data_IF_350754138368
#
_entry.id   IF_350754138368
#
_cell.length_a   1.000
_cell.length_b   1.000
_cell.length_c   1.000
_cell.angle_alpha   90.00
_cell.angle_beta   90.00
_cell.angle_gamma   90.00
#
_symmetry.space_group_name_H-M   'P 1'
#
loop_
_entity.id
_entity.type
_entity.pdbx_description
1 polymer ?
#
# COMPACT_ATOMS: atom_id res chain seq x y z
N UNK A 1 30.05 12.48 -0.48
CA UNK A 1 30.45 14.38 0.32
C UNK A 1 29.35 15.09 0.34
N UNK A 2 29.14 15.83 1.42
CA UNK A 2 28.28 16.88 1.58
C UNK A 2 28.97 18.25 1.76
N UNK A 3 28.21 19.09 1.45
CA UNK A 3 28.45 20.49 1.57
C UNK A 3 27.28 21.22 1.72
N UNK A 4 27.56 22.44 2.76
CA UNK A 4 26.55 23.24 2.99
C UNK A 4 26.94 24.70 3.18
N UNK A 5 26.40 25.64 2.91
CA UNK A 5 27.05 27.31 3.18
C UNK A 5 25.20 27.89 3.86
N UNK A 6 25.46 28.19 4.98
CA UNK A 6 24.34 29.57 5.43
C UNK A 6 24.08 30.20 4.10
N UNK A 7 22.31 30.14 3.83
CA UNK A 7 21.75 30.69 3.16
C UNK A 7 22.56 30.81 1.75
N UNK A 8 22.86 29.95 1.04
CA UNK A 8 22.95 29.43 -0.44
C UNK A 8 22.83 27.42 -0.27
N UNK A 9 22.48 26.66 0.35
CA UNK A 9 21.96 25.62 0.62
C UNK A 9 22.97 24.46 0.86
N UNK A 10 22.46 23.72 0.49
CA UNK A 10 23.37 22.40 0.87
C UNK A 10 23.39 21.42 -0.62
N UNK A 11 24.67 20.99 -0.57
CA UNK A 11 24.56 19.81 -1.54
C UNK A 11 25.24 18.84 -1.71
N UNK A 12 24.26 17.81 -1.94
CA UNK A 12 24.74 16.24 -1.74
C UNK A 12 25.35 15.39 -2.97
N UNK A 13 26.44 15.09 -3.12
CA UNK A 13 26.98 13.75 -3.67
C UNK A 13 27.09 12.62 -3.65
N UNK A 14 26.34 11.90 -4.27
CA UNK A 14 26.76 10.77 -3.74
C UNK A 14 27.29 9.67 -5.43
N UNK A 15 28.49 9.03 -5.06
CA UNK A 15 29.53 8.57 -5.90
C UNK A 15 29.24 6.90 -5.99
N UNK A 16 28.63 6.63 -7.08
CA UNK A 16 28.67 5.03 -7.16
C UNK A 16 29.29 4.29 -8.08
N UNK A 17 30.63 3.26 -7.87
CA UNK A 17 31.11 2.82 -8.60
C UNK A 17 30.54 1.35 -9.44
N UNK A 18 30.59 1.21 -10.30
CA UNK A 18 29.76 0.16 -10.80
C UNK A 18 30.89 -0.54 -12.02
N UNK A 19 30.81 -1.88 -11.85
CA UNK A 19 32.16 -2.59 -12.30
C UNK A 19 31.63 -2.82 -14.00
N UNK A 20 32.42 -2.33 -14.96
CA UNK A 20 32.55 -2.14 -16.18
C UNK A 20 31.79 -3.69 -16.80
N UNK A 21 30.96 -3.41 -17.95
CA UNK A 21 30.38 -5.07 -18.30
C UNK A 21 31.27 -5.75 -18.65
N UNK A 22 32.13 -5.28 -19.07
CA UNK A 22 33.44 -6.33 -19.71
C UNK A 22 34.05 -7.46 -18.47
N UNK A 23 33.88 -6.76 -16.82
CA UNK A 23 34.30 -7.48 -16.32
C UNK A 23 33.65 -8.37 -15.76
N UNK A 24 32.23 -8.97 -16.58
CA UNK A 24 31.04 -10.13 -16.16
C UNK A 24 31.44 -11.64 -17.54
N UNK A 25 31.75 -12.27 -16.64
CA UNK A 25 32.02 -13.52 -17.53
C UNK A 25 30.86 -13.87 -18.34
N UNK A 26 31.65 -13.96 -19.66
CA UNK A 26 30.41 -14.46 -20.87
C UNK A 26 29.58 -16.31 -20.04
N UNK A 27 28.73 -16.14 -19.28
CA UNK A 27 27.79 -16.78 -18.91
C UNK A 27 26.40 -16.58 -17.84
N UNK A 28 27.22 -15.40 -17.83
CA UNK A 28 25.77 -15.02 -16.25
C UNK A 28 24.92 -14.05 -16.98
N UNK A 29 24.94 -13.43 -18.37
CA UNK A 29 24.28 -12.51 -18.82
C UNK A 29 22.64 -12.89 -18.98
N UNK A 30 22.23 -13.45 -18.19
CA UNK A 30 21.16 -14.28 -18.24
C UNK A 30 19.84 -13.78 -17.23
N UNK A 31 20.76 -13.44 -15.88
CA UNK A 31 20.76 -13.49 -14.55
C UNK A 31 20.10 -12.20 -14.22
N UNK A 32 20.81 -11.24 -15.04
CA UNK A 32 20.62 -10.02 -14.68
C UNK A 32 19.53 -9.35 -14.79
N UNK A 33 18.50 -9.73 -15.82
CA UNK A 33 17.20 -9.38 -16.33
C UNK A 33 15.99 -9.75 -15.56
N UNK A 34 16.24 -10.81 -14.41
CA UNK A 34 15.48 -11.13 -13.95
C UNK A 34 15.43 -10.55 -12.70
N UNK A 35 15.30 -9.28 -12.38
CA UNK A 35 14.36 -8.86 -11.44
C UNK A 35 13.07 -8.47 -11.69
N UNK A 36 12.35 -9.15 -12.07
CA UNK A 36 10.99 -9.79 -12.38
C UNK A 36 10.45 -11.11 -11.02
N UNK A 37 10.61 -10.01 -9.69
CA UNK A 37 9.76 -11.45 -8.86
C UNK A 37 8.72 -12.24 -9.29
N UNK A 38 9.20 -13.82 -10.02
CA UNK A 38 8.65 -14.45 -10.05
C UNK A 38 7.06 -14.67 -8.92
N UNK A 39 6.17 -14.51 -8.81
CA UNK A 39 5.37 -14.73 -8.04
C UNK A 39 5.79 -15.91 -7.33
N UNK A 40 5.74 -16.03 -5.69
CA UNK A 40 6.23 -17.08 -5.20
C UNK A 40 5.09 -17.89 -5.31
N UNK A 41 5.22 -19.46 -5.81
CA UNK A 41 4.23 -20.16 -6.11
C UNK A 41 3.65 -20.36 -4.59
N UNK A 42 4.23 -20.36 -3.10
CA UNK A 42 3.29 -20.35 -2.28
C UNK A 42 2.35 -19.54 -1.82
N UNK A 43 2.41 -18.22 -2.76
CA UNK A 43 1.28 -17.23 -2.41
C UNK A 43 -0.06 -17.37 -2.77
N UNK A 44 -0.77 -17.38 -2.04
CA UNK A 44 -2.33 -18.11 -2.36
C UNK A 44 -3.22 -16.91 -3.09
N UNK A 45 -2.29 -16.60 -4.57
CA UNK A 45 -2.94 -16.01 -5.67
C UNK A 45 -3.81 -16.22 -6.32
N UNK A 46 -4.94 -17.09 -6.38
CA UNK A 46 -6.16 -17.65 -6.56
C UNK A 46 -7.30 -16.55 -5.73
N UNK A 47 -6.94 -15.95 -4.68
CA UNK A 47 -7.84 -15.25 -4.25
C UNK A 47 -8.21 -13.87 -4.37
N UNK A 48 -6.87 -13.22 -4.82
CA UNK A 48 -7.05 -12.00 -5.12
C UNK A 48 -7.21 -11.48 -6.69
N UNK A 49 -7.29 -12.36 -7.57
CA UNK A 49 -8.26 -11.78 -8.89
C UNK A 49 -9.99 -11.25 -9.00
N UNK A 50 -9.91 -10.36 -9.65
CA UNK A 50 -11.46 -9.56 -9.48
C UNK A 50 -11.32 -9.15 -8.01
N UNK A 51 -10.75 -9.00 -6.74
CA UNK A 51 -11.04 -8.17 -5.69
C UNK A 51 -10.70 -6.61 -5.89
N UNK A 52 -11.56 -5.76 -5.13
CA UNK A 52 -12.17 -4.20 -5.08
C UNK A 52 -11.49 -3.82 -4.28
N UNK A 53 -9.70 -3.20 -4.49
CA UNK A 53 -9.46 -2.69 -3.23
C UNK A 53 -9.67 -0.69 -3.41
N UNK A 54 -9.74 0.03 -2.61
CA UNK A 54 -9.72 1.53 -2.34
C UNK A 54 -8.22 1.69 -1.33
N UNK A 55 -7.37 1.80 -2.64
CA UNK A 55 -5.70 2.53 -1.82
C UNK A 55 -6.17 4.25 -1.95
N UNK A 56 -5.91 4.75 -0.48
CA UNK A 56 -6.10 5.92 0.14
C UNK A 56 -4.27 6.68 0.28
N UNK A 57 -3.81 7.23 -0.80
CA UNK A 57 -2.64 7.93 -0.31
C UNK A 57 -2.50 9.17 -1.22
N UNK A 58 -1.67 10.03 -0.59
CA UNK A 58 -1.40 11.63 -1.04
C UNK A 58 -0.25 11.39 -1.82
N UNK A 59 0.69 10.82 -1.81
CA UNK A 59 1.73 10.92 -2.73
C UNK A 59 1.73 10.11 -4.10
N UNK A 60 1.71 10.18 -5.23
CA UNK A 60 1.52 9.56 -6.65
C UNK A 60 2.28 8.77 -6.77
N UNK A 61 3.91 8.81 -6.43
CA UNK A 61 4.70 7.77 -6.57
C UNK A 61 4.61 6.53 -5.75
N UNK A 62 3.98 6.97 -4.37
CA UNK A 62 3.69 5.50 -3.98
C UNK A 62 2.25 4.83 -4.55
N UNK A 63 1.43 5.80 -4.85
CA UNK A 63 0.12 5.43 -5.22
C UNK A 63 0.77 4.40 -6.67
N UNK A 64 1.74 5.02 -7.35
CA UNK A 64 2.06 4.08 -8.66
C UNK A 64 2.41 2.99 -8.55
N UNK A 65 3.65 2.86 -6.92
CA UNK A 65 4.07 1.91 -7.07
C UNK A 65 3.37 0.62 -6.46
N UNK A 66 2.19 1.24 -5.16
CA UNK A 66 1.20 -0.41 -5.04
C UNK A 66 0.08 -0.29 -6.00
N UNK A 67 -0.19 0.10 -7.23
CA UNK A 67 -1.13 0.28 -8.13
C UNK A 67 -0.41 -0.69 -9.50
N UNK A 68 0.91 -0.54 -9.24
CA UNK A 68 1.91 -1.29 -10.44
C UNK A 68 1.69 -2.70 -9.40
N UNK A 69 2.02 -3.28 -7.89
CA UNK A 69 2.14 -4.17 -7.49
C UNK A 69 0.86 -4.76 -7.07
N UNK A 70 -0.71 -4.14 -7.37
CA UNK A 70 -1.84 -4.95 -7.24
C UNK A 70 -2.34 -5.16 -8.33
N UNK A 71 -2.12 -4.70 -9.75
CA UNK A 71 -2.25 -4.55 -11.23
C UNK A 71 -1.83 -6.66 -11.58
N UNK A 72 -0.74 -6.48 -10.77
CA UNK A 72 0.21 -7.78 -11.20
C UNK A 72 -0.40 -9.32 -10.69
N UNK A 73 -2.02 -8.93 -9.72
CA UNK A 73 -2.24 -10.11 -9.28
C UNK A 73 -3.72 -10.16 -9.52
N UNK A 74 -3.94 -9.18 -10.59
CA UNK A 74 -5.40 -8.85 -11.18
C UNK A 74 -6.30 -8.34 -10.07
N UNK A 75 -5.75 -7.54 -9.66
CA UNK A 75 -7.04 -6.72 -8.23
C UNK A 75 -7.40 -5.50 -9.11
N UNK A 76 -8.28 -5.29 -8.94
CA UNK A 76 -9.02 -3.90 -9.04
C UNK A 76 -8.88 -2.62 -8.60
N UNK A 77 -8.39 -1.91 -8.63
CA UNK A 77 -8.58 -0.68 -7.80
C UNK A 77 -9.06 0.56 -7.74
N UNK A 78 -9.69 1.43 -6.77
CA UNK A 78 -9.84 2.78 -7.03
C UNK A 78 -8.75 3.93 -6.13
N UNK A 79 -8.67 4.63 -6.37
CA UNK A 79 -7.55 5.48 -5.86
C UNK A 79 -8.48 6.77 -4.92
N UNK A 80 -8.20 7.11 -3.92
CA UNK A 80 -8.50 8.42 -3.26
C UNK A 80 -7.61 9.01 -3.11
N UNK A 81 -7.12 10.52 -2.42
CA UNK A 81 -6.14 11.45 -2.87
C UNK A 81 -5.87 11.51 -1.23
N UNK A 82 -6.66 11.75 -0.48
CA UNK A 82 -6.90 11.79 0.66
C UNK A 82 -8.02 11.14 1.94
N UNK A 83 -8.03 11.31 2.84
CA UNK A 83 -9.15 10.78 3.99
C UNK A 83 -10.23 11.13 3.83
N UNK A 84 -10.54 12.63 2.92
CA UNK A 84 -11.64 13.31 2.72
C UNK A 84 -12.47 12.44 1.59
N UNK A 85 -11.62 12.55 0.40
CA UNK A 85 -12.06 11.81 -0.84
C UNK A 85 -11.96 10.16 -0.53
N UNK A 86 -11.68 9.59 -0.15
CA UNK A 86 -12.08 8.16 0.39
C UNK A 86 -12.71 8.12 1.20
N UNK A 87 -13.62 9.24 2.23
CA UNK A 87 -15.25 8.60 2.81
C UNK A 87 -15.75 9.28 1.80
N UNK A 88 -15.37 10.04 0.94
CA UNK A 88 -16.37 10.40 -0.56
C UNK A 88 -16.91 9.21 -1.41
N UNK A 89 -15.47 8.59 -1.51
CA UNK A 89 -15.64 7.21 -2.43
C UNK A 89 -16.58 6.28 -2.02
N UNK A 90 -16.09 6.24 -0.80
CA UNK A 90 -16.86 4.52 0.14
C UNK A 90 -18.74 5.38 0.18
N UNK A 91 -19.20 6.66 0.26
CA UNK A 91 -19.93 6.88 -0.29
C UNK A 91 -20.80 6.51 -1.20
N UNK A 92 -19.84 6.77 -2.23
CA UNK A 92 -20.53 6.44 -3.63
C UNK A 92 -20.61 5.22 -3.94
N UNK A 93 -19.64 4.46 -3.62
CA UNK A 93 -19.53 2.80 -3.66
C UNK A 93 -19.16 2.18 -2.36
N UNK A 94 -19.61 0.88 -2.47
CA UNK A 94 -19.63 0.58 -1.04
C UNK A 94 -18.98 -1.15 -1.67
N UNK A 95 -18.57 -1.17 -2.54
CA UNK A 95 -18.57 -2.50 -2.87
C UNK A 95 -17.05 -2.88 -2.95
N UNK A 96 -15.79 -2.42 -1.93
CA UNK A 96 -14.56 -2.92 -1.59
C UNK A 96 -14.60 -4.01 -0.61
N UNK A 97 -13.75 -4.60 -1.52
CA UNK A 97 -13.10 -6.03 -0.70
C UNK A 97 -12.43 -5.86 0.55
N UNK A 98 -11.30 -4.76 0.37
CA UNK A 98 -10.21 -3.73 1.41
C UNK A 98 -10.34 -2.79 1.16
N UNK A 99 -9.51 -1.89 1.82
CA UNK A 99 -9.27 -0.22 1.92
C UNK A 99 -8.04 -0.11 2.43
N UNK A 100 -6.78 0.21 1.65
CA UNK A 100 -5.72 0.29 2.11
C UNK A 100 -5.50 1.80 1.86
N UNK A 101 -5.33 2.24 4.10
CA UNK A 101 -5.09 3.31 4.12
C UNK A 101 -4.14 4.22 4.79
N UNK A 102 -3.64 5.23 3.97
CA UNK A 102 -2.42 6.11 4.52
C UNK A 102 -2.60 6.62 5.54
N UNK A 103 -1.93 6.51 7.03
CA UNK A 103 -2.41 6.99 8.24
C UNK A 103 -2.28 8.71 7.97
N UNK A 104 -1.23 8.97 7.35
CA UNK A 104 -0.14 10.53 7.36
C UNK A 104 -0.69 11.30 6.43
N UNK A 105 -1.86 11.61 5.92
CA UNK A 105 -2.45 12.28 4.84
C UNK A 105 -3.01 13.87 5.09
N UNK A 106 -2.89 14.77 4.34
CA UNK A 106 -3.46 16.30 3.95
C UNK A 106 -4.93 16.31 4.56
N UNK A 107 -5.11 16.85 4.24
CA UNK A 107 -6.84 17.21 4.43
C UNK A 107 -7.58 16.78 5.89
N UNK A 108 -7.63 15.17 5.95
CA UNK A 108 -7.51 14.19 6.75
C UNK A 108 -6.96 12.98 6.51
N UNK A 109 -6.43 12.37 7.62
CA UNK A 109 -5.58 11.64 8.48
C UNK A 109 -6.63 10.33 8.20
N UNK A 110 -5.59 9.25 7.73
CA UNK A 110 -6.50 8.11 7.78
C UNK A 110 -7.07 7.41 9.37
N UNK A 111 -6.79 7.94 9.86
CA UNK A 111 -7.66 7.90 11.60
C UNK A 111 -8.96 8.36 11.48
N UNK A 112 -9.01 9.47 11.04
CA UNK A 112 -10.09 10.37 10.70
C UNK A 112 -10.95 9.85 10.07
N UNK A 113 -10.63 9.42 8.42
CA UNK A 113 -11.28 8.99 7.41
C UNK A 113 -11.87 7.60 8.00
N UNK A 114 -11.41 6.62 8.60
CA UNK A 114 -11.29 5.52 9.39
C UNK A 114 -13.07 5.58 10.10
N UNK A 115 -12.80 6.53 10.77
CA UNK A 115 -13.69 6.74 11.96
C UNK A 115 -15.15 7.08 11.59
N UNK A 116 -14.73 7.97 10.38
CA UNK A 116 -16.31 8.68 9.69
C UNK A 116 -16.51 7.27 8.58
N UNK A 117 -15.65 6.51 8.59
CA UNK A 117 -16.69 5.29 7.41
C UNK A 117 -17.23 4.33 8.50
N UNK A 118 -16.59 4.22 9.80
CA UNK A 118 -17.27 3.34 10.49
C UNK A 118 -18.70 4.35 11.04
N UNK A 119 -18.72 5.00 11.35
CA UNK A 119 -19.78 5.98 11.66
C UNK A 119 -20.86 6.36 10.49
N UNK A 120 -20.78 6.22 9.48
CA UNK A 120 -21.37 6.61 8.41
C UNK A 120 -23.20 5.83 8.94
N UNK A 121 -23.57 4.93 8.90
CA UNK A 121 -24.44 4.26 8.78
C UNK A 121 -24.73 3.64 7.45
N UNK A 122 -23.42 3.69 6.78
CA UNK A 122 -23.48 2.97 5.11
C UNK A 122 -23.40 1.42 5.27
N UNK A 123 -23.81 0.75 3.98
CA UNK A 123 -23.61 -0.71 3.97
C UNK A 123 -22.11 -1.04 4.54
N UNK A 124 -22.24 -2.10 5.09
CA UNK A 124 -20.58 -2.88 5.41
C UNK A 124 -19.71 -1.96 6.17
N UNK A 125 -20.13 -0.14 6.61
CA UNK A 125 -18.94 0.61 7.10
C UNK A 125 -18.52 -0.36 8.27
N UNK A 126 -18.69 -0.98 8.77
CA UNK A 126 -18.48 -1.73 10.21
C UNK A 126 -17.42 -2.99 9.91
N UNK A 127 -17.79 -3.64 8.48
CA UNK A 127 -17.41 -4.71 8.30
C UNK A 127 -16.34 -4.68 7.17
N UNK A 128 -16.27 -3.64 6.55
CA UNK A 128 -15.40 -3.56 5.21
C UNK A 128 -13.63 -3.57 6.19
N UNK A 129 -12.59 -4.40 5.83
CA UNK A 129 -11.32 -4.64 5.78
C UNK A 129 -10.82 -3.31 5.97
N UNK A 130 -10.34 -2.24 6.66
CA UNK A 130 -9.30 -1.12 6.53
C UNK A 130 -8.16 -1.54 7.12
N UNK A 131 -6.85 -1.74 6.27
CA UNK A 131 -5.55 -1.85 6.53
C UNK A 131 -4.85 -0.66 6.49
N UNK A 132 -4.52 0.00 7.56
CA UNK A 132 -3.10 0.93 7.66
C UNK A 132 -1.73 1.14 7.15
N UNK A 133 -1.68 1.96 6.15
CA UNK A 133 -0.25 1.83 5.61
C UNK A 133 0.57 3.09 6.68
N UNK A 134 1.45 2.87 6.90
CA UNK A 134 2.49 3.33 8.12
C UNK A 134 3.59 3.16 7.91
N UNK A 135 4.61 4.46 8.17
CA UNK A 135 5.98 4.85 8.18
C UNK A 135 6.36 3.80 9.19
N UNK A 136 5.98 4.01 10.26
CA UNK A 136 6.52 3.50 11.59
C UNK A 136 5.60 2.51 12.40
N UNK A 137 6.16 1.19 12.61
CA UNK A 137 5.52 0.50 13.34
C UNK A 137 5.79 0.27 14.63
N UNK A 138 5.69 1.32 15.35
CA UNK A 138 5.63 1.73 16.37
C UNK A 138 4.48 1.09 17.57
N UNK A 139 4.30 0.62 18.71
CA UNK A 139 3.61 0.42 19.55
C UNK A 139 2.59 1.05 19.68
N UNK A 140 2.50 2.17 19.71
CA UNK A 140 1.41 3.14 19.92
C UNK A 140 0.68 3.37 18.89
N UNK A 141 1.37 3.18 17.14
CA UNK A 141 0.71 3.73 16.49
C UNK A 141 -0.53 1.96 16.01
N UNK A 142 -0.27 1.55 16.36
CA UNK A 142 -0.95 0.18 16.43
C UNK A 142 -1.89 0.45 17.28
N UNK A 143 -2.25 0.56 18.56
CA UNK A 143 -2.91 1.10 19.07
C UNK A 143 -3.93 2.23 18.82
N UNK A 144 -3.48 3.46 18.18
CA UNK A 144 -4.35 4.05 17.44
C UNK A 144 -5.42 3.77 16.39
N UNK A 145 -4.48 2.93 15.66
CA UNK A 145 -5.04 2.52 14.64
C UNK A 145 -6.10 1.48 14.45
N UNK A 146 -6.03 1.08 15.81
CA UNK A 146 -6.98 -0.25 15.82
C UNK A 146 -8.05 0.29 16.73
N UNK A 147 -7.70 1.33 17.72
CA UNK A 147 -8.94 2.18 18.43
C UNK A 147 -9.47 2.82 17.43
N UNK A 148 -9.33 3.30 16.10
CA UNK A 148 -9.76 4.23 14.85
C UNK A 148 -10.60 3.17 14.60
N UNK A 149 -10.87 1.79 14.39
CA UNK A 149 -11.40 0.64 13.53
C UNK A 149 -10.79 0.33 12.24
N UNK A 150 -9.51 0.52 12.36
CA UNK A 150 -8.78 0.16 11.25
C UNK A 150 -8.38 -1.73 11.85
N UNK A 151 -8.00 -2.86 10.87
CA UNK A 151 -8.16 -4.14 11.40
C UNK A 151 -6.49 -4.92 11.31
N UNK A 152 -5.68 -4.20 10.26
CA UNK A 152 -4.10 -4.62 10.36
C UNK A 152 -3.22 -3.48 10.03
N UNK A 153 -2.49 -4.08 10.04
CA UNK A 153 -0.98 -2.33 9.56
C UNK A 153 -0.07 -3.05 8.17
N UNK A 154 0.02 -2.50 7.66
CA UNK A 154 1.51 -2.95 6.45
C UNK A 154 2.76 -1.83 6.51
N UNK A 155 3.84 -1.86 6.67
CA UNK A 155 5.00 -1.07 6.84
C UNK A 155 5.49 -0.31 5.52
N UNK A 156 5.57 0.96 5.69
CA UNK A 156 6.18 1.59 4.53
C UNK A 156 7.71 1.64 4.73
N UNK A 157 8.37 0.99 3.94
CA UNK A 157 7.69 0.80 2.63
C UNK A 157 7.03 -0.79 2.10
N UNK A 158 6.56 -0.54 1.87
CA UNK A 158 5.60 -1.37 1.52
C UNK A 158 5.79 -3.45 0.57
N UNK A 159 5.82 -4.09 1.54
CA UNK A 159 6.35 -5.44 1.49
C UNK A 159 5.52 -6.52 0.20
N UNK A 160 5.49 -6.39 -1.31
CA UNK A 160 4.65 -7.14 -1.70
C UNK A 160 3.85 -8.58 -1.33
N UNK A 161 5.28 -9.06 -0.48
CA UNK A 161 4.48 -10.79 0.18
C UNK A 161 3.23 -10.34 1.08
N UNK A 162 3.74 -9.20 2.08
CA UNK A 162 2.68 -8.64 2.90
C UNK A 162 1.30 -8.36 2.24
N UNK A 163 1.82 -7.63 1.45
CA UNK A 163 0.67 -7.38 1.04
C UNK A 163 -0.19 -8.16 0.48
N UNK A 164 -0.05 -9.00 0.01
CA UNK A 164 -0.53 -10.18 -0.88
C UNK A 164 -1.04 -10.91 0.03
N UNK A 165 -0.62 -11.47 1.36
CA UNK A 165 -0.72 -12.17 1.98
C UNK A 165 -2.05 -11.62 3.36
N UNK A 166 -1.92 -10.07 3.27
CA UNK A 166 -3.20 -9.21 3.98
C UNK A 166 -4.30 -9.04 3.08
N UNK A 167 -4.02 -8.99 1.92
CA UNK A 167 -5.39 -8.41 0.92
C UNK A 167 -5.96 -10.01 0.62
N UNK A 168 -5.25 -11.53 0.72
CA UNK A 168 -6.08 -12.59 0.94
C UNK A 168 -6.74 -13.19 2.11
N UNK A 169 -5.56 -12.96 3.27
CA UNK A 169 -6.83 -13.00 4.17
C UNK A 169 -7.83 -12.03 5.07
N UNK A 170 -7.80 -11.08 4.29
CA UNK A 170 -8.58 -9.82 4.49
C UNK A 170 -9.63 -9.94 3.38
N UNK A 171 -9.95 -9.66 2.11
CA UNK A 171 -10.52 -9.52 0.93
C UNK A 171 -11.05 -10.89 0.85
N UNK A 172 -10.29 -12.27 0.95
CA UNK A 172 -11.53 -13.40 1.35
C UNK A 172 -12.77 -13.54 2.28
N UNK A 173 -12.16 -12.99 3.41
CA UNK A 173 -13.07 -12.88 4.38
C UNK A 173 -14.15 -11.93 4.07
N UNK A 174 -13.93 -11.01 3.80
CA UNK A 174 -14.83 -9.93 3.17
C UNK A 174 -15.84 -10.85 1.83
N UNK A 175 -15.45 -11.10 1.08
CA UNK A 175 -16.57 -11.99 -0.29
C UNK A 175 -16.92 -12.92 0.18
N UNK A 176 -16.96 -13.75 1.55
CA UNK A 176 -17.63 -14.59 2.34
C UNK A 176 -18.67 -14.24 2.31
N UNK A 177 -18.79 -13.14 3.07
CA UNK A 177 -19.62 -12.81 3.92
C UNK A 177 -20.29 -11.74 2.67
N UNK A 178 -20.14 -11.57 1.51
CA UNK A 178 -21.12 -10.66 0.70
C UNK A 178 -22.40 -11.92 -0.02
N UNK A 179 -22.45 -13.06 0.21
CA UNK A 179 -23.42 -13.94 -0.30
C UNK A 179 -23.97 -14.49 1.33
#
# INVERSE_FOLDING_TARGET
>A
TVGSRVNKGSTFRVELAFPLAEDVPPGDAGSFCSGGNVPDESLPLGDLVGQRVLVVEDNELNQYVILNMLARFGVETCVAENGRDAVDRYAEDQDFDVILMDVQMPVMNGYDATRRIRESGLPRCRSVPILAMTAHAMRGDEERSFAAGMNAHLTKPIDVRELVFSLSRWGSAARRNRK
#
